data_IF_790477839613
#
_entry.id   IF_790477839613
#
_cell.length_a   1.000
_cell.length_b   1.000
_cell.length_c   1.000
_cell.angle_alpha   90.00
_cell.angle_beta   90.00
_cell.angle_gamma   90.00
#
_symmetry.space_group_name_H-M   'P 1'
#
loop_
_entity.id
_entity.type
_entity.pdbx_description
1 polymer ?
#
# COMPACT_ATOMS: atom_id res chain seq x y z
N UNK A 1 4.21 5.82 -8.16
CA UNK A 1 5.17 6.79 -9.98
C UNK A 1 4.30 5.88 -10.54
N UNK A 2 3.45 6.28 -10.75
CA UNK A 2 2.05 5.48 -11.75
C UNK A 2 1.83 6.24 -13.05
N UNK A 3 1.95 5.90 -13.87
CA UNK A 3 2.10 6.94 -15.07
C UNK A 3 0.67 6.48 -16.29
N UNK A 4 -0.13 5.41 -16.18
CA UNK A 4 -1.33 5.95 -16.50
C UNK A 4 -2.44 4.22 -15.77
N UNK A 5 -3.64 4.81 -15.66
CA UNK A 5 -4.44 3.10 -15.30
C UNK A 5 -4.13 1.79 -16.51
N UNK A 6 -3.55 1.92 -17.49
CA UNK A 6 -3.28 0.88 -18.23
C UNK A 6 -1.64 0.29 -17.61
N UNK A 7 -0.60 1.25 -17.37
CA UNK A 7 0.32 0.73 -16.46
C UNK A 7 0.50 0.14 -15.37
N UNK A 8 -0.75 0.41 -14.14
CA UNK A 8 -1.16 -0.02 -13.15
C UNK A 8 -1.94 -1.34 -13.21
N UNK A 9 -3.03 -1.23 -14.05
CA UNK A 9 -3.55 -2.80 -14.16
C UNK A 9 -2.59 -3.72 -14.84
N UNK A 10 -1.91 -3.81 -15.64
CA UNK A 10 -0.72 -4.17 -16.04
C UNK A 10 0.39 -4.87 -15.42
N UNK A 11 0.82 -3.89 -14.56
CA UNK A 11 1.69 -4.04 -13.21
C UNK A 11 1.40 -4.91 -12.25
N UNK A 12 -0.40 -4.85 -11.94
CA UNK A 12 -0.80 -5.52 -11.04
C UNK A 12 -1.22 -7.04 -11.69
N UNK A 13 -1.19 -7.44 -13.36
CA UNK A 13 -1.39 -8.97 -13.99
C UNK A 13 0.00 -9.36 -13.40
N UNK A 14 1.35 -8.55 -13.75
CA UNK A 14 2.71 -9.48 -13.54
C UNK A 14 2.53 -9.58 -12.09
N UNK A 15 2.71 -8.36 -11.25
CA UNK A 15 2.55 -9.32 -10.12
C UNK A 15 1.53 -9.88 -9.14
N UNK A 16 0.63 -10.06 -9.39
CA UNK A 16 -0.48 -10.84 -9.26
C UNK A 16 0.12 -12.16 -9.60
N UNK A 17 0.60 -12.45 -10.63
CA UNK A 17 1.37 -13.92 -11.60
C UNK A 17 2.12 -13.98 -10.76
N UNK A 18 3.26 -13.25 -10.51
CA UNK A 18 4.50 -13.78 -9.54
C UNK A 18 3.71 -14.41 -8.14
N UNK A 19 2.77 -13.25 -7.63
CA UNK A 19 2.10 -13.64 -6.22
C UNK A 19 1.41 -14.48 -5.89
N UNK A 20 1.17 -15.73 -7.57
CA UNK A 20 0.44 -16.69 -7.33
C UNK A 20 1.71 -17.81 -7.19
N UNK A 21 2.33 -17.45 -8.28
CA UNK A 21 3.65 -18.61 -8.63
C UNK A 21 3.97 -18.71 -6.77
N UNK A 22 4.53 -17.65 -6.29
CA UNK A 22 4.84 -17.68 -5.13
C UNK A 22 4.52 -18.13 -4.17
N UNK A 23 3.07 -18.11 -4.20
CA UNK A 23 2.22 -19.15 -3.09
C UNK A 23 2.35 -20.38 -2.96
N UNK A 24 2.14 -21.01 -4.31
CA UNK A 24 2.47 -22.11 -4.74
C UNK A 24 3.94 -22.61 -4.21
N UNK A 25 4.97 -21.92 -3.83
CA UNK A 25 6.08 -22.70 -3.89
C UNK A 25 6.29 -22.64 -1.95
N UNK A 26 5.36 -22.47 -1.30
CA UNK A 26 5.19 -22.24 0.29
C UNK A 26 5.19 -23.29 1.08
N UNK A 27 5.99 -23.51 1.94
CA UNK A 27 6.05 -25.46 1.97
C UNK A 27 5.79 -25.06 3.96
N UNK A 28 5.81 -24.05 4.59
CA UNK A 28 5.36 -23.31 5.73
C UNK A 28 4.76 -22.82 6.23
N UNK A 29 3.75 -22.38 6.93
CA UNK A 29 2.82 -21.23 7.50
C UNK A 29 3.53 -20.06 7.37
N UNK A 30 4.97 -19.95 8.20
CA UNK A 30 5.16 -18.91 8.41
C UNK A 30 6.04 -18.24 7.37
N UNK A 31 6.24 -18.85 5.93
CA UNK A 31 6.53 -18.01 5.27
C UNK A 31 5.45 -17.24 4.41
N UNK A 32 4.13 -18.00 4.45
CA UNK A 32 2.83 -17.41 3.68
C UNK A 32 2.52 -15.57 3.61
N UNK A 33 2.88 -15.08 4.55
CA UNK A 33 2.52 -13.59 4.24
C UNK A 33 3.68 -13.05 4.08
N UNK A 34 4.95 -13.59 3.82
CA UNK A 34 6.28 -13.05 2.93
C UNK A 34 6.11 -13.45 1.31
N UNK A 35 5.39 -14.77 1.30
CA UNK A 35 5.58 -15.29 -0.26
C UNK A 35 4.14 -14.43 -0.62
N UNK A 36 3.30 -13.60 0.27
CA UNK A 36 1.80 -13.10 -0.43
C UNK A 36 2.46 -11.56 -1.01
N UNK A 37 3.57 -10.57 -0.66
CA UNK A 37 4.50 -9.56 -0.73
C UNK A 37 4.29 -9.40 -2.35
N UNK A 38 4.41 -10.29 -3.28
CA UNK A 38 3.94 -9.64 -4.89
C UNK A 38 2.52 -9.23 -5.30
N UNK A 39 1.55 -10.17 -4.79
CA UNK A 39 0.33 -10.52 -4.50
C UNK A 39 -0.55 -8.97 -3.75
N UNK A 40 0.38 -8.47 -2.46
CA UNK A 40 -0.22 -7.34 -1.27
C UNK A 40 0.14 -6.01 -2.88
N UNK A 41 1.38 -6.43 -3.31
CA UNK A 41 1.87 -5.15 -4.18
C UNK A 41 0.94 -5.27 -5.81
N UNK A 42 0.44 -6.37 -6.16
CA UNK A 42 -0.78 -6.23 -6.95
C UNK A 42 -1.93 -5.58 -7.11
N UNK A 43 -2.81 -5.80 -5.71
CA UNK A 43 -3.60 -5.30 -4.79
C UNK A 43 -3.55 -4.01 -4.90
N UNK A 44 -2.06 -3.52 -4.63
CA UNK A 44 -1.90 -2.02 -4.15
C UNK A 44 -1.97 -1.11 -5.95
N UNK A 45 -1.36 -1.91 -6.65
CA UNK A 45 -1.27 -1.08 -8.02
C UNK A 45 -2.74 -1.33 -8.70
N UNK A 46 -3.48 -2.53 -8.31
CA UNK A 46 -4.96 -2.55 -8.43
C UNK A 46 -6.04 -1.67 -8.54
N UNK A 47 -5.59 -0.87 -6.78
CA UNK A 47 -6.63 0.24 -6.25
C UNK A 47 -6.31 1.72 -7.16
N UNK A 48 -4.94 1.77 -7.61
CA UNK A 48 -4.24 2.81 -8.46
C UNK A 48 -4.81 2.80 -9.79
N UNK A 49 -5.13 2.05 -10.44
CA UNK A 49 -5.52 2.33 -11.42
C UNK A 49 -7.15 2.45 -11.55
N UNK A 50 -7.74 2.17 -10.69
CA UNK A 50 -9.09 2.63 -10.44
C UNK A 50 -8.98 4.31 -9.86
N UNK A 51 -7.85 4.91 -9.16
CA UNK A 51 -8.01 5.83 -9.31
C UNK A 51 -7.50 6.90 -10.48
N UNK A 52 -6.89 6.35 -11.00
CA UNK A 52 -6.95 6.85 -12.53
C UNK A 52 -8.01 7.05 -13.19
N UNK A 53 -8.06 5.48 -13.49
CA UNK A 53 -9.92 5.70 -13.83
C UNK A 53 -11.36 7.09 -13.94
N UNK A 54 -10.76 7.58 -12.72
CA UNK A 54 -11.76 8.32 -12.04
C UNK A 54 -11.42 9.93 -11.94
N UNK A 55 -9.96 10.19 -12.23
CA UNK A 55 -9.04 11.03 -12.31
C UNK A 55 -9.48 11.76 -13.86
N UNK A 56 -9.14 10.55 -14.87
CA UNK A 56 -9.58 10.58 -16.36
C UNK A 56 -10.80 10.60 -16.41
N UNK A 57 -12.13 10.75 -16.23
CA UNK A 57 -13.35 10.91 -15.94
C UNK A 57 -14.19 9.86 -16.56
N UNK A 58 -13.62 8.71 -16.71
CA UNK A 58 -13.97 7.42 -17.33
C UNK A 58 -14.85 6.82 -15.90
N UNK A 59 -14.66 7.07 -15.01
CA UNK A 59 -15.17 6.86 -13.15
C UNK A 59 -16.14 8.14 -12.96
N UNK A 60 -16.71 7.83 -11.91
CA UNK A 60 -17.38 8.79 -11.21
C UNK A 60 -16.06 9.71 -10.45
N UNK A 61 -16.22 10.81 -9.62
CA UNK A 61 -14.94 11.09 -9.27
C UNK A 61 -15.54 10.48 -7.66
N UNK A 62 -16.31 9.93 -7.24
CA UNK A 62 -16.83 9.60 -5.80
C UNK A 62 -15.55 7.90 -5.64
N UNK A 63 -15.69 7.62 -6.83
CA UNK A 63 -14.54 6.33 -7.20
C UNK A 63 -13.34 7.14 -7.27
N UNK A 64 -12.83 8.18 -7.71
CA UNK A 64 -11.60 8.41 -7.45
C UNK A 64 -10.70 8.86 -6.10
N UNK A 65 -12.22 9.01 -5.43
CA UNK A 65 -11.92 9.40 -4.04
C UNK A 65 -11.77 8.14 -2.93
N UNK A 66 -12.76 7.75 -3.42
CA UNK A 66 -12.85 6.48 -2.48
C UNK A 66 -11.68 5.28 -2.82
N UNK A 67 -11.50 5.28 -3.87
CA UNK A 67 -10.11 4.51 -4.10
C UNK A 67 -8.66 5.38 -3.81
N UNK A 68 -8.74 6.49 -3.49
CA UNK A 68 -7.76 7.16 -3.47
C UNK A 68 -7.79 6.87 -1.91
N UNK A 69 -8.55 7.14 -1.25
CA UNK A 69 -8.60 6.58 0.55
C UNK A 69 -7.68 5.58 1.02
N UNK A 70 -8.76 5.00 -0.45
CA UNK A 70 -8.25 3.05 -0.16
C UNK A 70 -6.38 3.13 -0.20
N UNK A 71 -6.42 3.25 -1.34
CA UNK A 71 -4.41 3.71 -1.77
C UNK A 71 -4.04 4.24 -0.40
N UNK A 72 -4.00 5.16 -0.14
CA UNK A 72 -3.36 5.68 0.71
C UNK A 72 -3.38 5.01 2.22
N UNK A 73 -4.09 4.35 2.26
CA UNK A 73 -4.63 3.51 3.84
C UNK A 73 -3.83 2.55 3.50
N UNK A 74 -4.17 1.63 2.45
CA UNK A 74 -2.75 0.57 1.90
C UNK A 74 -1.74 0.62 1.72
N UNK A 75 -1.08 1.53 1.48
CA UNK A 75 0.25 2.29 1.12
C UNK A 75 0.70 2.42 2.08
N UNK A 76 0.17 3.72 2.48
CA UNK A 76 1.47 4.30 3.62
C UNK A 76 1.05 4.14 5.35
N UNK A 77 -0.07 2.94 5.53
CA UNK A 77 -0.77 2.50 6.43
C UNK A 77 -0.55 0.59 6.87
N UNK A 78 -1.32 0.47 5.55
CA UNK A 78 -0.98 -0.99 5.65
C UNK A 78 0.06 -1.76 5.39
N UNK A 79 0.91 -1.64 4.64
CA UNK A 79 2.14 -1.89 4.02
C UNK A 79 3.30 -1.80 5.00
N UNK A 80 3.52 -0.26 5.34
CA UNK A 80 4.52 -0.37 6.62
C UNK A 80 4.59 -1.32 7.95
N UNK A 81 2.76 -1.84 8.30
CA UNK A 81 2.92 -2.86 9.47
C UNK A 81 2.92 -4.00 8.58
N UNK A 82 2.47 -4.74 7.36
CA UNK A 82 2.55 -5.94 6.90
C UNK A 82 4.00 -5.88 6.49
N UNK A 83 4.86 -5.40 6.31
CA UNK A 83 6.13 -5.57 5.35
C UNK A 83 7.42 -6.10 6.80
N UNK A 84 7.46 -5.87 8.16
CA UNK A 84 8.31 -5.56 9.28
C UNK A 84 7.38 -7.13 9.81
N UNK A 85 5.98 -7.62 9.42
CA UNK A 85 5.24 -8.44 10.24
C UNK A 85 5.37 -9.69 9.70
N UNK A 86 5.40 -9.45 7.79
CA UNK A 86 6.35 -10.31 7.14
C UNK A 86 7.71 -11.39 7.27
N UNK A 87 8.65 -10.65 7.60
CA UNK A 87 9.74 -10.55 8.01
C UNK A 87 10.22 -11.38 9.41
N UNK A 88 8.81 -10.75 10.17
CA UNK A 88 8.78 -11.09 12.00
C UNK A 88 8.38 -12.66 11.58
N UNK A 89 7.32 -12.93 11.47
CA UNK A 89 6.70 -13.95 10.71
C UNK A 89 7.73 -14.96 10.23
N UNK A 90 8.67 -14.64 8.88
CA UNK A 90 9.34 -15.54 8.33
C UNK A 90 10.51 -15.77 9.17
N UNK A 91 11.06 -15.21 9.98
CA UNK A 91 12.51 -15.50 10.80
C UNK A 91 12.26 -16.39 11.71
N UNK A 92 12.92 -17.31 11.52
CA UNK A 92 13.39 -18.38 12.87
C UNK A 92 13.95 -18.25 14.07
N UNK A 93 14.75 -17.10 13.83
CA UNK A 93 15.98 -16.61 15.02
C UNK A 93 15.31 -15.72 16.14
N UNK A 94 14.97 -16.03 17.04
CA UNK A 94 14.11 -14.98 17.97
C UNK A 94 15.01 -13.47 18.65
N UNK A 95 16.37 -13.76 18.07
CA UNK A 95 17.06 -12.21 18.64
C UNK A 95 16.88 -11.77 17.04
N UNK A 96 16.93 -11.89 16.14
CA UNK A 96 16.42 -11.28 14.66
C UNK A 96 14.77 -10.52 15.10
N UNK A 97 14.11 -11.64 15.71
CA UNK A 97 12.71 -11.34 15.30
C UNK A 97 12.59 -10.13 16.79
N UNK A 98 13.46 -10.20 17.53
CA UNK A 98 13.00 -9.22 18.52
C UNK A 98 13.51 -7.64 17.99
N UNK A 99 14.73 -7.96 17.22
CA UNK A 99 15.03 -6.39 16.11
C UNK A 99 14.48 -5.73 15.74
N UNK A 100 13.27 -6.69 15.01
CA UNK A 100 12.03 -6.32 13.69
C UNK A 100 10.80 -5.63 14.74
N UNK A 101 11.06 -5.64 15.96
CA UNK A 101 9.60 -5.68 17.10
C UNK A 101 9.37 -3.51 16.91
N UNK A 102 10.62 -3.08 16.68
CA UNK A 102 10.47 -1.58 17.07
C UNK A 102 9.62 -1.33 15.32
N UNK A 103 9.76 -1.80 14.48
CA UNK A 103 9.53 -1.35 12.94
C UNK A 103 7.84 -1.94 12.68
N UNK A 104 7.72 -2.74 13.62
CA UNK A 104 5.87 -3.53 13.55
C UNK A 104 5.66 -2.70 14.59
N UNK A 105 6.10 -1.97 15.43
CA UNK A 105 5.50 -0.84 16.67
C UNK A 105 5.35 0.52 15.50
N UNK A 106 6.13 0.52 14.51
CA UNK A 106 6.09 1.92 13.90
C UNK A 106 5.16 1.96 13.06
N UNK A 107 4.94 0.86 12.57
CA UNK A 107 4.28 0.27 10.88
C UNK A 107 2.81 0.22 11.31
N UNK A 108 2.60 -0.06 13.12
CA UNK A 108 1.44 0.27 13.45
C UNK A 108 0.71 1.49 14.34
N UNK A 109 2.02 2.38 14.45
CA UNK A 109 1.46 3.19 14.69
C UNK A 109 1.32 4.39 13.59
N UNK A 110 2.03 4.30 12.46
CA UNK A 110 1.83 4.89 10.90
C UNK A 110 0.29 4.28 10.43
N UNK A 111 0.00 3.00 10.63
CA UNK A 111 -1.55 2.67 10.29
C UNK A 111 -2.61 3.20 10.85
N UNK A 112 -2.44 3.49 12.63
CA UNK A 112 -3.18 4.23 13.21
C UNK A 112 -3.05 5.92 12.99
N UNK A 113 -2.25 6.44 12.89
CA UNK A 113 -2.30 7.46 12.12
C UNK A 113 -2.82 7.58 10.90
N UNK A 114 -2.48 6.94 9.40
CA UNK A 114 -3.07 7.42 8.37
C UNK A 114 -4.66 7.27 8.59
N UNK A 115 -5.30 6.01 9.10
CA UNK A 115 -6.60 6.07 8.82
C UNK A 115 -7.18 7.07 9.85
N UNK A 116 -6.79 7.51 11.43
CA UNK A 116 -7.21 9.05 11.95
C UNK A 116 -7.39 10.08 11.10
N UNK A 117 -5.95 10.19 10.13
CA UNK A 117 -5.93 11.00 9.12
C UNK A 117 -6.91 11.18 7.89
N UNK A 118 -7.06 10.13 7.41
CA UNK A 118 -8.19 9.73 6.74
C UNK A 118 -9.42 9.86 6.75
N UNK A 119 -9.72 9.94 8.53
CA UNK A 119 -11.10 10.23 8.98
C UNK A 119 -11.29 11.53 9.27
N UNK A 120 -10.63 12.07 9.57
CA UNK A 120 -10.55 13.32 10.32
C UNK A 120 -10.45 14.83 9.34
N UNK A 121 -9.60 14.69 8.27
CA UNK A 121 -9.27 15.12 7.34
C UNK A 121 -9.95 15.03 5.89
N UNK A 122 -10.13 15.81 5.06
CA UNK A 122 -10.40 15.62 3.29
C UNK A 122 -8.96 15.03 3.01
N UNK A 123 -9.54 14.42 1.72
CA UNK A 123 -8.18 13.78 0.72
C UNK A 123 -8.47 14.44 -0.75
N UNK A 124 -7.54 15.34 -0.69
CA UNK A 124 -7.95 16.19 -2.33
C UNK A 124 -6.87 15.08 -3.23
N UNK A 125 -7.32 14.71 -4.64
CA UNK A 125 -6.48 13.75 -5.26
C UNK A 125 -6.63 14.76 -6.66
N UNK A 126 -4.89 15.18 -7.62
CA UNK A 126 -4.73 15.65 -8.54
C UNK A 126 -3.75 14.96 -9.45
N UNK A 127 -3.83 15.25 -10.96
CA UNK A 127 -2.83 14.79 -11.79
C UNK A 127 -1.76 16.19 -11.35
N UNK A 128 -0.55 15.95 -11.38
CA UNK A 128 0.43 16.46 -11.95
C UNK A 128 1.84 15.61 -12.84
N UNK A 129 1.78 16.08 -13.66
CA UNK A 129 2.66 14.90 -14.67
C UNK A 129 1.77 14.10 -15.20
N UNK A 130 3.31 13.05 -14.99
CA UNK A 130 2.65 11.24 -15.02
C UNK A 130 2.13 10.99 -13.56
N UNK A 131 1.63 11.42 -12.85
CA UNK A 131 1.93 11.29 -10.93
C UNK A 131 0.65 11.81 -10.10
N UNK A 132 0.07 10.54 -9.92
CA UNK A 132 -1.40 10.93 -9.28
C UNK A 132 -0.69 11.65 -7.82
N UNK A 133 -0.88 13.02 -7.02
CA UNK A 133 -0.91 13.72 -6.15
C UNK A 133 -1.59 13.53 -5.06
N UNK A 134 -1.97 13.02 -3.90
CA UNK A 134 -2.53 12.91 -2.81
C UNK A 134 -2.38 13.47 -1.45
N UNK A 135 -3.14 15.06 -1.64
CA UNK A 135 -3.14 16.16 -0.61
C UNK A 135 -3.95 15.30 0.61
N UNK A 136 -3.46 15.34 2.15
CA UNK A 136 -4.43 15.34 3.35
C UNK A 136 -3.75 16.54 4.34
N UNK A 137 -4.30 17.15 4.79
CA UNK A 137 -3.66 18.34 5.88
C UNK A 137 -2.54 17.87 6.84
N UNK A 138 -3.34 16.46 7.18
CA UNK A 138 -2.27 16.22 8.49
C UNK A 138 -1.16 15.50 7.96
N UNK A 139 -1.07 14.60 6.64
CA UNK A 139 0.09 14.08 5.96
C UNK A 139 1.32 14.72 5.49
N UNK A 140 0.61 15.74 4.76
CA UNK A 140 1.39 17.65 4.06
C UNK A 140 2.15 18.15 5.22
N UNK A 141 1.65 18.36 6.04
CA UNK A 141 1.93 19.32 7.27
C UNK A 141 2.89 18.73 8.13
N UNK A 142 3.24 17.65 8.06
CA UNK A 142 4.36 17.61 9.26
C UNK A 142 5.25 16.30 8.06
N UNK A 143 6.56 16.64 9.05
CA UNK A 143 7.76 15.71 8.52
C UNK A 143 7.78 14.22 8.33
N UNK A 144 6.28 13.77 8.05
CA UNK A 144 6.11 12.68 7.18
C UNK A 144 6.32 12.76 5.94
N UNK A 145 6.15 13.90 5.44
CA UNK A 145 6.78 14.61 3.83
C UNK A 145 8.22 13.85 3.53
N UNK A 146 8.92 13.25 4.22
CA UNK A 146 10.32 13.29 4.49
C UNK A 146 10.88 11.90 4.34
N UNK A 147 10.00 10.91 5.01
CA UNK A 147 9.66 9.15 4.61
C UNK A 147 9.62 9.13 3.55
#
# INVERSE_FOLDING_TARGET
>A
VCFSATANFVGSGVLGAVGVVTLTKVKRRRELLFASLPLLFAVHQFIEGFVWLGLDGILSPTVAHDMGAAFMLYAQGLLPFLLPLSVLLFEPNATSRRRMLPFLVLGGATTLYILWALTAFPLELYVKGNSIVYINQATNNTAVALL
#
